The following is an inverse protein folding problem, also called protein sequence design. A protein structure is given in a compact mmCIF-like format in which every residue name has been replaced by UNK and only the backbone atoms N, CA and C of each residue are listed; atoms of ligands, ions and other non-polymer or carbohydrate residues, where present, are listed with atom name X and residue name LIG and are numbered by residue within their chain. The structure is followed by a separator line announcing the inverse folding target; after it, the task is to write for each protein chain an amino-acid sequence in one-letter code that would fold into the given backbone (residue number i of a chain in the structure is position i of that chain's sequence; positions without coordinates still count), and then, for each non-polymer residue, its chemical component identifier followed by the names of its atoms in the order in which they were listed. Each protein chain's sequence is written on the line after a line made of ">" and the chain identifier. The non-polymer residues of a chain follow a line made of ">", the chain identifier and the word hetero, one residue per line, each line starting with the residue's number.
data_IF_653354716532
#
_entry.id   IF_653354716532
#
_cell.length_a   1.000
_cell.length_b   1.000
_cell.length_c   1.000
_cell.angle_alpha   90.00
_cell.angle_beta   90.00
_cell.angle_gamma   90.00
#
_symmetry.space_group_name_H-M   'P 1'
#
loop_
_entity.id
_entity.type
_entity.pdbx_description
1 polymer ?
#
# COMPACT_ATOMS: atom_id res chain seq x y z
N UNK A 1 -1.98 -23.07 2.86
CA UNK A 1 -1.55 -21.71 2.97
C UNK A 1 -2.34 -20.83 2.02
N UNK A 2 -3.26 -20.28 2.50
CA UNK A 2 -4.15 -19.46 1.06
C UNK A 2 -2.94 -17.74 0.76
N UNK A 3 -2.29 -17.74 -0.29
CA UNK A 3 -1.87 -16.59 -0.34
C UNK A 3 -2.91 -15.59 -0.91
N UNK A 4 -2.87 -14.34 0.11
CA UNK A 4 -3.75 -13.26 -0.47
C UNK A 4 -2.95 -11.87 -0.22
N UNK A 5 -3.85 -10.82 -0.71
CA UNK A 5 -3.30 -9.28 -0.80
C UNK A 5 -4.21 -8.43 -0.22
N UNK A 6 -4.15 -7.41 0.56
CA UNK A 6 -4.17 -6.40 1.17
C UNK A 6 -3.89 -5.24 0.67
N UNK A 7 -4.33 -4.35 0.00
CA UNK A 7 -4.32 -2.76 -0.27
C UNK A 7 -5.53 -1.76 0.37
N UNK A 8 -4.93 -0.70 0.93
CA UNK A 8 -5.64 0.40 1.73
C UNK A 8 -4.99 2.26 1.29
N UNK A 9 -6.01 2.78 1.27
CA UNK A 9 -5.23 3.75 1.81
C UNK A 9 -5.52 4.68 3.29
N UNK A 10 -4.77 5.49 3.55
CA UNK A 10 -5.26 6.47 4.66
C UNK A 10 -4.30 7.52 4.90
N UNK A 11 -4.55 8.23 5.59
CA UNK A 11 -4.30 9.98 5.83
C UNK A 11 -3.45 10.24 7.31
N UNK A 12 -2.05 10.60 7.11
CA UNK A 12 -1.36 10.39 8.11
C UNK A 12 -1.80 11.62 9.22
N UNK A 13 -1.80 11.65 10.85
CA UNK A 13 -2.19 12.44 11.31
C UNK A 13 -1.52 13.69 11.22
N UNK A 14 -0.16 13.50 10.99
CA UNK A 14 0.60 14.73 10.32
C UNK A 14 1.47 14.17 9.38
N UNK A 15 2.27 15.16 8.82
CA UNK A 15 3.08 14.91 7.67
C UNK A 15 4.43 14.02 8.40
N UNK A 16 4.90 12.97 7.92
CA UNK A 16 5.73 12.16 8.33
C UNK A 16 7.14 13.53 7.38
N UNK A 17 8.22 13.17 8.69
CA UNK A 17 9.58 13.55 8.26
C UNK A 17 10.53 12.15 7.76
N UNK A 18 11.32 12.62 6.99
CA UNK A 18 12.26 11.63 6.51
C UNK A 18 12.94 10.70 7.61
N UNK A 19 13.20 11.12 8.64
CA UNK A 19 13.36 10.17 10.16
C UNK A 19 11.95 9.17 10.38
N UNK A 20 11.16 9.68 10.57
CA UNK A 20 9.75 9.36 10.76
C UNK A 20 9.27 8.00 9.79
N UNK A 21 9.60 8.22 8.56
CA UNK A 21 9.58 7.83 7.42
C UNK A 21 10.02 6.05 7.32
N UNK A 22 11.41 6.61 7.52
CA UNK A 22 12.97 5.28 7.56
C UNK A 22 12.31 4.79 9.10
N UNK A 23 12.13 4.81 9.91
CA UNK A 23 12.01 4.22 10.85
C UNK A 23 10.55 3.41 10.53
N UNK A 24 9.63 3.80 10.02
CA UNK A 24 8.23 3.12 9.91
C UNK A 24 9.08 2.35 9.31
N UNK A 25 9.07 2.49 7.71
CA UNK A 25 10.01 1.26 6.74
C UNK A 25 11.14 0.25 7.43
N UNK A 26 11.37 0.62 8.51
CA UNK A 26 12.67 -0.34 9.35
C UNK A 26 11.56 -0.88 9.82
N UNK A 27 10.76 -0.93 10.92
CA UNK A 27 9.83 -1.85 11.44
C UNK A 27 8.80 -2.61 10.63
N UNK A 28 8.36 -2.26 9.57
CA UNK A 28 7.73 -2.71 8.60
C UNK A 28 8.06 -3.64 8.45
N UNK A 29 9.81 -3.68 7.29
CA UNK A 29 10.56 -4.92 7.03
C UNK A 29 10.50 -5.76 8.27
N UNK A 30 10.95 -5.73 9.37
CA UNK A 30 11.25 -6.62 10.32
C UNK A 30 9.76 -7.02 10.62
N UNK A 31 8.70 -6.85 11.14
CA UNK A 31 7.73 -7.18 11.38
C UNK A 31 7.17 -8.21 9.76
N UNK A 32 7.33 -7.61 8.76
CA UNK A 32 6.79 -8.15 7.29
C UNK A 32 8.15 -9.70 7.27
N UNK A 33 9.37 -9.47 7.60
CA UNK A 33 10.05 -10.78 7.58
C UNK A 33 9.46 -11.67 8.47
N UNK A 34 9.65 -11.49 9.60
CA UNK A 34 9.01 -11.94 10.56
C UNK A 34 7.39 -13.20 10.40
N UNK A 35 6.20 -12.18 9.49
CA UNK A 35 5.64 -12.81 9.36
C UNK A 35 5.50 -13.54 8.16
N UNK A 36 6.40 -13.52 6.88
CA UNK A 36 6.69 -14.16 5.80
C UNK A 36 5.83 -12.83 4.52
N UNK A 37 5.53 -11.69 4.99
CA UNK A 37 4.65 -10.99 4.32
C UNK A 37 5.89 -9.83 3.12
N UNK A 38 5.18 -10.10 2.34
CA UNK A 38 5.78 -8.65 0.89
C UNK A 38 4.77 -7.53 0.81
N UNK A 39 5.38 -6.35 0.47
CA UNK A 39 3.84 -5.57 -0.07
C UNK A 39 5.33 -4.53 -0.60
N UNK A 40 4.20 -2.92 -0.74
CA UNK A 40 4.82 -1.69 -1.44
C UNK A 40 3.86 -0.71 -0.43
N UNK A 41 4.93 0.34 0.12
CA UNK A 41 4.28 1.79 0.31
C UNK A 41 4.32 2.89 -0.22
N UNK A 42 3.50 3.26 -0.76
CA UNK A 42 3.34 5.02 -1.12
C UNK A 42 3.42 5.97 -0.23
N UNK A 43 4.12 7.25 -0.42
CA UNK A 43 3.22 8.08 0.54
C UNK A 43 3.70 9.16 0.05
N UNK A 44 2.93 10.31 0.20
CA UNK A 44 2.64 11.84 -1.17
C UNK A 44 3.04 12.65 0.35
N UNK A 45 3.17 13.88 -0.25
CA UNK A 45 3.23 15.03 0.91
C UNK A 45 2.36 15.49 1.80
N UNK A 46 0.76 15.18 0.98
CA UNK A 46 -0.38 15.52 1.31
C UNK A 46 -0.75 14.76 3.06
N UNK A 47 0.35 13.59 2.87
CA UNK A 47 0.17 13.08 4.18
C UNK A 47 -0.84 11.64 4.04
N UNK A 48 -1.02 11.36 2.35
CA UNK A 48 -1.85 10.03 2.28
C UNK A 48 -0.66 8.73 1.82
N UNK A 49 -1.11 7.87 2.40
CA UNK A 49 -0.41 6.37 2.36
C UNK A 49 -1.40 5.70 1.69
N UNK A 50 -0.61 4.62 0.63
CA UNK A 50 -1.17 3.37 -0.21
C UNK A 50 -0.17 2.63 0.15
N UNK A 51 -0.75 1.55 0.81
CA UNK A 51 0.13 0.05 1.06
C UNK A 51 -0.50 -0.92 0.63
N UNK A 52 0.44 -1.60 -0.11
CA UNK A 52 -0.29 -3.12 -0.53
C UNK A 52 0.48 -4.03 0.28
N UNK A 53 0.03 -5.07 0.78
CA UNK A 53 0.29 -6.11 1.86
C UNK A 53 0.27 -8.05 1.34
N UNK A 54 0.85 -8.12 0.99
CA UNK A 54 0.88 -9.97 0.42
C UNK A 54 1.89 -10.93 1.09
N UNK A 55 0.76 -11.77 1.37
CA UNK A 55 1.10 -13.19 2.22
C UNK A 55 -0.22 -14.34 2.67
N UNK A 56 0.53 -15.23 4.08
CA UNK A 56 -1.11 -15.87 4.60
C UNK A 56 -1.71 -14.84 4.54
N UNK A 57 -3.20 -15.36 4.15
CA UNK A 57 -4.49 -14.27 4.47
C UNK A 57 -4.28 -14.33 6.30
N UNK A 58 -4.18 -15.26 7.18
CA UNK A 58 -4.26 -15.16 8.27
C UNK A 58 -3.03 -13.75 8.87
N UNK A 59 -2.42 -14.14 8.55
CA UNK A 59 -1.18 -13.29 9.08
C UNK A 59 -0.88 -11.68 8.02
N UNK A 60 -1.81 -11.41 7.10
CA UNK A 60 -1.96 -10.21 6.50
C UNK A 60 -3.26 -9.57 7.12
N UNK A 61 -4.67 -10.62 7.50
CA UNK A 61 -5.33 -9.82 8.49
C UNK A 61 -4.96 -9.57 9.58
N UNK A 62 -4.51 -10.19 10.27
CA UNK A 62 -3.86 -10.11 11.67
C UNK A 62 -3.20 -8.39 11.84
N UNK A 63 -2.13 -8.47 10.97
CA UNK A 63 -1.00 -7.39 10.48
C UNK A 63 -2.10 -6.22 10.68
N UNK A 64 -2.97 -6.39 9.76
CA UNK A 64 -3.97 -4.71 8.87
C UNK A 64 -5.14 -4.62 9.86
N UNK A 65 -5.80 -5.78 10.96
CA UNK A 65 -7.19 -5.37 11.69
C UNK A 65 -6.16 -5.09 12.94
N UNK A 66 -5.22 -5.77 13.47
CA UNK A 66 -4.88 -5.73 14.87
C UNK A 66 -3.53 -4.56 15.08
N UNK A 67 -2.71 -3.92 14.29
CA UNK A 67 -2.12 -3.11 13.98
C UNK A 67 -1.83 -1.97 13.25
N UNK A 68 -2.06 -1.76 12.68
CA UNK A 68 -1.96 -1.06 11.06
C UNK A 68 -3.46 -0.57 11.21
N UNK A 69 -4.63 -1.06 11.48
CA UNK A 69 -6.15 0.04 11.56
C UNK A 69 -6.13 0.43 13.12
N UNK A 70 -5.49 0.38 14.25
CA UNK A 70 -5.20 1.21 15.44
C UNK A 70 -4.32 1.76 15.25
N UNK A 71 -3.47 1.76 14.52
CA UNK A 71 -2.47 2.89 14.46
C UNK A 71 -2.48 4.43 14.90
N UNK A 72 -1.99 4.83 15.83
CA UNK A 72 -2.58 6.45 15.89
C UNK A 72 -1.74 7.45 15.03
N UNK A 73 -0.83 6.80 14.34
CA UNK A 73 -0.04 7.76 13.30
C UNK A 73 -0.96 7.96 11.92
N UNK A 74 -2.15 7.46 11.84
CA UNK A 74 -2.69 7.95 11.12
C UNK A 74 -4.37 7.32 10.71
N UNK A 75 -5.17 8.04 10.20
CA UNK A 75 -6.84 8.23 10.14
C UNK A 75 -7.33 8.03 8.67
N UNK A 76 -8.71 7.53 8.86
CA UNK A 76 -9.23 7.56 7.51
C UNK A 76 -8.83 6.43 6.53
N UNK A 77 -8.92 5.41 7.59
CA UNK A 77 -8.74 4.13 6.51
C UNK A 77 -9.80 3.58 5.50
N UNK A 78 -9.03 3.21 4.43
CA UNK A 78 -10.11 2.94 3.14
C UNK A 78 -9.60 1.40 2.78
N UNK A 79 -9.90 0.73 2.76
CA UNK A 79 -9.73 -0.90 2.19
C UNK A 79 -10.13 -0.34 0.75
N UNK A 80 -9.46 -0.46 -0.25
CA UNK A 80 -9.15 -0.30 -1.98
C UNK A 80 -9.19 -1.97 -2.25
N UNK A 81 -8.77 -3.30 -1.67
CA UNK A 81 -9.02 -4.10 -2.13
C UNK A 81 -8.49 -5.23 -1.15
N UNK A 82 -9.06 -6.54 -1.46
CA UNK A 82 -8.55 -7.80 -0.18
C UNK A 82 -9.13 -9.27 -1.21
N UNK A 83 -8.08 -9.72 -1.22
CA UNK A 83 -8.72 -10.91 -2.51
C UNK A 83 -7.19 -11.83 -2.06
N UNK A 84 -7.88 -12.94 -3.31
CA UNK A 84 -6.73 -13.97 -2.97
C UNK A 84 -5.63 -14.01 -4.34
N UNK A 85 -3.99 -14.67 -4.07
CA UNK A 85 -3.40 -14.60 -4.98
C UNK A 85 -2.69 -15.86 -5.57
N UNK A 86 -2.79 -15.65 -7.01
CA UNK A 86 -1.77 -16.78 -7.84
C UNK A 86 -0.49 -17.11 -6.90
N UNK A 87 0.16 -15.64 -7.15
CA UNK A 87 1.20 -15.61 -7.05
C UNK A 87 1.94 -14.12 -6.36
N UNK A 88 2.43 -13.96 -5.17
CA UNK A 88 2.76 -12.73 -5.10
C UNK A 88 3.30 -11.88 -6.15
N UNK A 89 3.08 -10.32 -6.29
CA UNK A 89 3.13 -9.32 -7.33
C UNK A 89 4.67 -8.34 -6.75
N UNK A 90 4.70 -8.21 -5.32
CA UNK A 90 6.03 -7.62 -5.13
C UNK A 90 6.69 -8.84 -3.95
N UNK A 91 7.32 -9.94 -4.58
CA UNK A 91 7.77 -10.93 -4.07
C UNK A 91 9.16 -10.45 -3.63
N UNK A 92 10.24 -9.68 -4.19
CA UNK A 92 11.51 -9.73 -3.84
C UNK A 92 11.63 -8.24 -2.96
N UNK A 93 10.27 -7.75 -2.22
CA UNK A 93 10.22 -6.21 -1.38
C UNK A 93 9.13 -6.73 -0.04
N UNK A 94 9.71 -7.25 0.91
CA UNK A 94 9.65 -7.09 2.41
C UNK A 94 9.06 -6.10 2.50
N UNK A 95 9.20 -4.69 2.00
CA UNK A 95 8.38 -3.32 2.09
C UNK A 95 9.19 -2.72 1.04
N UNK A 96 8.80 -2.56 -0.40
CA UNK A 96 8.99 -1.21 -0.58
C UNK A 96 8.72 -0.11 -0.58
N UNK A 97 9.71 1.22 -0.98
CA UNK A 97 9.28 2.44 -0.34
C UNK A 97 9.20 2.94 -1.83
N UNK A 98 8.30 3.82 -2.20
CA UNK A 98 7.96 5.43 -2.79
C UNK A 98 7.66 6.53 -2.72
N UNK A 99 8.20 7.42 -2.27
CA UNK A 99 7.44 8.91 -2.63
C UNK A 99 6.63 8.63 -3.97
N UNK A 100 5.16 9.28 -3.69
CA UNK A 100 4.52 9.60 -4.82
C UNK A 100 3.92 11.16 -4.58
N UNK A 101 3.30 11.53 -5.94
CA UNK A 101 2.67 12.82 -5.94
C UNK A 101 1.31 13.12 -5.65
N UNK A 102 0.86 13.60 -4.75
CA UNK A 102 -0.93 13.86 -4.40
C UNK A 102 -1.47 13.43 -6.17
N UNK A 103 -1.37 13.98 -6.78
CA UNK A 103 -2.30 13.43 -8.07
C UNK A 103 -1.59 12.14 -8.75
N UNK A 104 -0.55 11.70 -8.62
CA UNK A 104 -0.03 10.21 -8.96
C UNK A 104 -1.12 9.14 -7.84
N UNK A 105 -1.16 9.43 -6.65
CA UNK A 105 -2.07 8.61 -5.52
C UNK A 105 -3.46 8.96 -5.85
N UNK A 106 -4.11 9.96 -6.25
CA UNK A 106 -5.60 10.07 -6.90
C UNK A 106 -5.64 9.44 -7.78
N UNK A 107 -4.69 9.62 -8.91
CA UNK A 107 -4.95 8.66 -10.47
C UNK A 107 -4.81 7.36 -10.11
N UNK A 108 -4.19 6.68 -8.87
CA UNK A 108 -4.15 5.27 -9.47
C UNK A 108 -5.43 4.66 -7.90
N UNK A 109 -5.72 5.34 -6.79
CA UNK A 109 -7.00 5.17 -5.96
C UNK A 109 -8.19 5.61 -6.46
N UNK A 110 -8.45 7.02 -6.88
CA UNK A 110 -9.28 7.68 -7.24
C UNK A 110 -10.67 7.30 -7.60
N UNK A 111 -10.19 6.20 -8.93
CA UNK A 111 -10.94 5.21 -9.34
C UNK A 111 -11.45 4.13 -8.56
N UNK A 112 -11.23 3.79 -7.54
CA UNK A 112 -11.43 2.41 -6.39
C UNK A 112 -12.03 3.21 -5.07
N UNK A 113 -12.21 4.44 -5.46
CA UNK A 113 -12.82 5.33 -3.60
C UNK A 113 -14.43 4.94 -3.89
N UNK A 114 -14.79 4.58 -2.35
CA UNK A 114 -16.29 4.28 -1.70
C UNK A 114 -17.17 5.12 -1.72
N UNK A 115 -16.60 6.26 -2.21
CA UNK A 115 -17.91 7.42 -2.23
C UNK A 115 -19.11 6.97 -2.70
N UNK A 116 -18.83 5.86 -3.75
CA UNK A 116 -20.10 5.39 -3.81
C UNK A 116 -20.88 4.34 -3.75
N UNK A 117 -21.24 4.39 -2.76
CA UNK A 117 -21.75 2.95 -1.85
C UNK A 117 -22.32 1.49 -2.38
N UNK A 118 -21.31 1.28 -3.33
CA UNK A 118 -21.92 -0.39 -3.87
C UNK A 118 -20.83 -1.10 -3.09
N UNK A 119 -19.49 -1.17 -2.43
CA UNK A 119 -19.17 -1.78 -1.72
C UNK A 119 -19.46 -2.28 -0.52
N UNK A 120 -20.53 -2.20 0.31
CA UNK A 120 -21.16 -2.94 1.44
C UNK A 120 -21.71 -4.11 1.07
N UNK A 121 -21.12 -4.70 -0.54
CA UNK A 121 -21.55 -6.31 -0.31
C UNK A 121 -20.16 -7.41 0.61
N UNK A 122 -21.02 -7.96 1.02
CA UNK A 122 -20.30 -8.59 1.54
C UNK A 122 -18.75 -9.76 0.33
N UNK A 123 -17.55 -9.43 1.04
CA UNK A 123 -16.30 -10.33 0.59
C UNK A 123 -16.67 -10.73 -0.75
N UNK A 124 -15.77 -9.91 -1.99
CA UNK A 124 -16.10 -10.31 -2.71
C UNK A 124 -14.59 -11.48 -3.07
N UNK A 125 -14.56 -12.36 -2.80
CA UNK A 125 -13.03 -12.67 -3.70
C UNK A 125 -12.66 -12.64 -5.01
N UNK A 126 -12.01 -11.84 -5.07
CA UNK A 126 -11.45 -11.11 -6.64
C UNK A 126 -11.66 -9.74 -6.90
N UNK A 127 -11.58 -8.55 -6.34
CA UNK A 127 -11.57 -7.76 -6.41
C UNK A 127 -10.33 -7.80 -7.86
N UNK A 128 -10.42 -7.15 -9.34
CA UNK A 128 -9.68 -7.74 -10.11
C UNK A 128 -8.29 -6.68 -10.02
N UNK A 129 -7.31 -7.83 -10.86
CA UNK A 129 -5.74 -7.52 -10.58
C UNK A 129 -5.66 -5.95 -11.34
N UNK A 130 -6.78 -5.15 -11.94
CA UNK A 130 -6.06 -3.83 -12.73
C UNK A 130 -5.43 -2.67 -11.40
N UNK A 131 -5.93 -2.85 -10.05
CA UNK A 131 -5.19 -1.70 -9.11
C UNK A 131 -3.74 -1.96 -8.98
N UNK A 132 -3.55 -3.53 -8.19
CA UNK A 132 -2.13 -4.23 -8.30
C UNK A 132 -1.16 -3.91 -9.75
N UNK A 133 -2.20 -4.15 -10.79
CA UNK A 133 -1.12 -4.35 -11.99
C UNK A 133 -0.67 -3.03 -12.24
N UNK A 134 -1.61 -2.03 -11.84
CA UNK A 134 -1.47 -0.52 -12.00
C UNK A 134 0.04 0.16 -11.09
N UNK A 135 -0.03 -0.14 -10.02
CA UNK A 135 0.44 0.07 -8.74
C UNK A 135 1.74 -0.74 -9.11
N UNK A 136 1.93 -1.42 -9.78
CA UNK A 136 3.09 -2.87 -10.21
C UNK A 136 3.66 -1.83 -11.56
N UNK A 137 2.55 -1.41 -12.59
CA UNK A 137 3.39 -0.50 -13.58
C UNK A 137 3.91 0.81 -13.25
N UNK A 138 3.11 1.29 -12.23
CA UNK A 138 3.65 2.93 -11.84
C UNK A 138 4.97 2.68 -10.89
N UNK A 139 5.16 1.37 -10.23
CA UNK A 139 7.12 1.11 -9.38
C UNK A 139 7.55 1.02 -10.66
N UNK A 140 7.34 -0.07 -11.69
CA UNK A 140 8.17 -0.44 -12.62
C UNK A 140 8.96 0.77 -13.62
N UNK A 141 7.29 1.46 -13.99
CA UNK A 141 7.62 2.85 -14.85
C UNK A 141 8.74 3.68 -14.34
N UNK A 142 8.29 4.20 -12.76
CA UNK A 142 9.29 4.84 -12.06
C UNK A 142 10.72 4.64 -11.61
N UNK A 143 11.02 3.14 -11.58
CA UNK A 143 12.17 2.62 -11.53
C UNK A 143 13.56 2.63 -12.98
N UNK A 144 12.01 2.29 -14.04
CA UNK A 144 12.81 2.40 -15.34
C UNK A 144 13.20 4.55 -15.67
N UNK A 145 12.53 5.07 -15.40
CA UNK A 145 12.42 6.55 -15.47
C UNK A 145 12.75 7.15 -14.05
N UNK A 146 13.58 7.07 -13.36
CA UNK A 146 13.97 7.51 -12.39
C UNK A 146 13.46 9.46 -12.81
N UNK A 147 12.59 10.11 -12.22
CA UNK A 147 12.54 11.34 -12.27
C UNK A 147 13.69 11.94 -12.19
N UNK A 148 14.08 12.67 -13.24
CA UNK A 148 15.29 13.39 -13.35
C UNK A 148 15.04 14.38 -12.60
N UNK A 149 15.46 15.20 -11.30
CA UNK A 149 14.75 16.22 -10.44
C UNK A 149 16.07 16.86 -11.55
N UNK A 150 15.32 17.69 -12.28
CA UNK A 150 15.81 18.74 -13.37
C UNK A 150 16.27 19.66 -12.04
N UNK A 151 17.76 19.43 -11.12
CA UNK A 151 18.83 20.24 -10.38
C UNK A 151 19.05 21.33 -12.09
N UNK A 152 18.25 22.72 -12.48
CA UNK A 152 18.84 23.53 -13.25
C UNK A 152 17.89 25.16 -13.18
N UNK A 153 18.07 25.65 -11.98
CA UNK A 153 18.59 26.98 -12.33
C UNK A 153 17.36 27.90 -11.78
#
# INVERSE_FOLDING_TARGET
>A
MLLHHLIYESQATHPFTEEELADLLRKARETNEEKGLTGLLLYAQDGRFVQVLEGNVDEVHELYFMHIARDPRHHHLTLLADGRLNHRRFADWRMGFRPATPEALLELTGHFSTADATFLLPVLPNLPSPLLDKLLDYVQYTVSHPVLEEVTH
#
